data_IF_403806559048
#
_entry.id   IF_403806559048
#
_cell.length_a   1.000
_cell.length_b   1.000
_cell.length_c   1.000
_cell.angle_alpha   90.00
_cell.angle_beta   90.00
_cell.angle_gamma   90.00
#
_symmetry.space_group_name_H-M   'P 1'
#
loop_
_entity.id
_entity.type
_entity.pdbx_description
1 polymer ?
#
# COMPACT_ATOMS: atom_id res chain seq x y z
N UNK A 1 -20.31 4.81 -2.23
CA UNK A 1 -20.72 6.92 -2.11
C UNK A 1 -19.09 6.70 -2.06
N UNK A 2 -18.61 7.86 -2.12
CA UNK A 2 -16.88 8.62 -1.56
C UNK A 2 -17.16 8.60 -0.02
N UNK A 3 -16.43 7.71 0.58
CA UNK A 3 -15.88 7.96 1.95
C UNK A 3 -14.56 8.54 1.19
N UNK A 4 -14.66 10.35 1.72
CA UNK A 4 -13.12 10.35 1.60
C UNK A 4 -12.34 9.81 1.82
N UNK A 5 -11.57 8.44 1.27
CA UNK A 5 -10.38 7.79 1.24
C UNK A 5 -9.04 8.88 0.33
N UNK A 6 -7.91 9.70 1.18
CA UNK A 6 -7.18 9.94 0.08
C UNK A 6 -5.81 9.17 0.57
N UNK A 7 -5.08 8.97 -0.53
CA UNK A 7 -4.06 8.15 -0.34
C UNK A 7 -2.80 10.17 -0.65
N UNK A 8 -2.22 10.61 0.24
CA UNK A 8 -1.37 10.76 0.33
C UNK A 8 0.10 10.52 -0.39
N UNK A 9 0.27 11.78 -1.29
CA UNK A 9 1.90 11.08 -2.09
C UNK A 9 3.22 10.56 -1.23
N UNK A 10 3.02 10.17 -0.27
CA UNK A 10 3.75 9.08 0.83
C UNK A 10 3.60 7.84 0.52
N UNK A 11 5.04 7.21 0.08
CA UNK A 11 5.34 6.12 0.29
C UNK A 11 6.77 5.69 1.33
N UNK A 12 7.21 4.72 1.77
CA UNK A 12 8.56 4.21 2.89
C UNK A 12 8.70 2.92 2.32
N UNK A 13 10.04 2.32 2.03
CA UNK A 13 10.24 0.99 1.92
C UNK A 13 10.41 0.83 3.48
N UNK A 14 10.15 -0.38 4.29
CA UNK A 14 10.41 -0.75 5.66
C UNK A 14 11.35 -2.23 4.92
N UNK A 15 12.48 -1.98 5.13
CA UNK A 15 13.36 -3.37 4.84
C UNK A 15 13.37 -4.09 5.65
N UNK A 16 13.18 -4.36 7.05
CA UNK A 16 13.32 -5.06 7.70
C UNK A 16 11.62 -6.37 7.93
N UNK A 17 10.99 -5.32 7.46
CA UNK A 17 9.18 -6.00 6.88
C UNK A 17 9.13 -6.94 5.94
N UNK A 18 10.16 -6.53 4.62
CA UNK A 18 10.23 -6.37 3.28
C UNK A 18 8.78 -5.76 2.62
N UNK A 19 8.07 -5.00 2.77
CA UNK A 19 7.06 -4.34 2.63
C UNK A 19 7.05 -2.54 2.54
N UNK A 20 6.22 -2.24 1.86
CA UNK A 20 6.48 -0.43 1.23
C UNK A 20 5.10 -0.16 1.94
N UNK A 21 5.23 0.26 3.08
CA UNK A 21 4.70 1.10 3.60
C UNK A 21 3.47 2.59 2.87
N UNK A 22 2.32 2.55 2.32
CA UNK A 22 1.67 3.59 2.08
C UNK A 22 0.25 4.61 2.91
N UNK A 23 0.41 5.85 3.31
CA UNK A 23 -0.78 5.64 4.06
C UNK A 23 -2.22 5.93 3.25
N UNK A 24 -3.27 5.58 3.63
CA UNK A 24 -4.53 6.28 3.45
C UNK A 24 -4.67 7.18 4.54
N UNK A 25 -5.49 8.32 4.35
CA UNK A 25 -6.16 9.37 5.20
C UNK A 25 -8.10 9.30 5.01
N UNK A 26 -8.91 8.62 5.63
CA UNK A 26 -10.09 8.81 5.79
C UNK A 26 -10.70 10.21 7.18
N UNK A 27 -11.31 10.89 6.91
CA UNK A 27 -12.12 11.93 7.72
C UNK A 27 -10.80 12.39 8.50
N UNK A 28 -9.75 12.95 8.26
CA UNK A 28 -8.12 13.20 8.85
C UNK A 28 -7.73 12.55 9.87
N UNK A 29 -8.31 11.06 9.93
CA UNK A 29 -7.44 9.54 10.45
C UNK A 29 -6.43 9.22 9.68
N UNK A 30 -5.12 8.63 9.84
CA UNK A 30 -4.20 8.05 9.26
C UNK A 30 -4.46 6.61 9.10
N UNK A 31 -4.37 5.76 8.38
CA UNK A 31 -4.73 4.61 8.41
C UNK A 31 -3.57 4.02 7.73
N UNK A 32 -2.32 2.83 8.03
CA UNK A 32 -1.32 2.53 7.43
C UNK A 32 -1.69 1.39 6.73
N UNK A 33 -1.17 1.66 5.68
CA UNK A 33 -1.48 0.73 4.61
C UNK A 33 -0.13 0.11 3.69
N UNK A 34 -0.07 -1.19 3.84
CA UNK A 34 1.19 -2.52 3.41
C UNK A 34 1.18 -2.92 2.18
N UNK A 35 2.27 -2.67 1.49
CA UNK A 35 2.08 -3.87 0.58
C UNK A 35 3.43 -4.78 0.55
N UNK A 36 3.09 -6.06 0.76
CA UNK A 36 4.58 -7.21 0.71
C UNK A 36 5.67 -7.12 -0.40
N UNK A 37 6.78 -6.85 -0.47
CA UNK A 37 7.78 -6.92 -1.58
C UNK A 37 6.86 -8.43 -2.76
N UNK A 38 6.70 -9.40 -1.89
CA UNK A 38 6.57 -10.69 -3.07
C UNK A 38 4.95 -10.18 -3.54
N UNK A 39 4.36 -9.13 -2.69
CA UNK A 39 3.28 -8.84 -3.65
C UNK A 39 3.12 -8.23 -4.89
N UNK A 40 4.55 -7.25 -4.40
CA UNK A 40 4.47 -6.43 -5.43
C UNK A 40 5.04 -6.51 -6.90
N UNK A 41 6.19 -7.82 -6.67
CA UNK A 41 7.21 -8.59 -7.67
C UNK A 41 5.72 -9.89 -8.26
N UNK A 42 5.21 -9.99 -8.06
CA UNK A 42 3.87 -10.63 -8.51
C UNK A 42 2.81 -9.82 -9.85
N UNK A 43 2.77 -8.29 -8.77
CA UNK A 43 1.92 -7.20 -9.92
C UNK A 43 2.72 -6.99 -11.01
N UNK A 44 4.25 -6.84 -10.58
CA UNK A 44 4.73 -6.51 -11.98
C UNK A 44 5.82 -7.29 -12.53
N UNK A 45 5.87 -8.30 -11.90
CA UNK A 45 6.61 -9.46 -12.98
C UNK A 45 8.25 -9.00 -12.93
N UNK A 46 8.88 -8.59 -11.88
CA UNK A 46 9.78 -7.85 -11.62
C UNK A 46 10.77 -8.48 -10.02
N UNK A 47 11.81 -9.24 -10.72
CA UNK A 47 12.62 -9.57 -9.33
C UNK A 47 13.19 -8.01 -8.37
N UNK A 48 12.34 -7.57 -7.04
CA UNK A 48 13.14 -6.40 -6.92
C UNK A 48 13.93 -6.86 -5.77
N UNK A 49 15.36 -6.33 -6.19
CA UNK A 49 16.78 -6.47 -5.23
C UNK A 49 16.43 -5.26 -4.54
N UNK A 50 16.48 -4.06 -5.50
CA UNK A 50 17.13 -2.62 -4.81
C UNK A 50 16.19 -1.86 -4.50
N UNK A 51 15.76 -1.33 -3.52
CA UNK A 51 15.23 -0.35 -3.01
C UNK A 51 14.62 0.55 -4.08
N UNK A 52 15.66 1.88 -4.93
CA UNK A 52 15.40 1.89 -6.08
C UNK A 52 14.26 1.09 -6.97
N UNK A 53 14.48 0.12 -7.43
CA UNK A 53 13.76 -0.61 -7.96
C UNK A 53 12.36 -1.00 -7.17
N UNK A 54 11.92 -1.09 -6.25
CA UNK A 54 11.22 -1.25 -5.53
C UNK A 54 10.32 -0.23 -5.73
N UNK A 55 10.68 1.26 -4.82
CA UNK A 55 10.18 2.56 -5.44
C UNK A 55 9.34 2.69 -7.02
N UNK A 56 9.97 2.28 -7.93
CA UNK A 56 9.52 2.33 -9.36
C UNK A 56 8.58 1.29 -9.28
N UNK A 57 8.30 0.06 -8.93
CA UNK A 57 7.63 -0.95 -9.01
C UNK A 57 6.53 -0.18 -8.38
N UNK A 58 6.50 0.01 -7.27
CA UNK A 58 5.31 0.75 -6.51
C UNK A 58 4.87 2.10 -7.18
N UNK A 59 5.28 3.14 -7.68
CA UNK A 59 4.53 3.82 -8.62
C UNK A 59 3.95 3.15 -9.90
N UNK A 60 4.80 2.14 -10.58
CA UNK A 60 4.35 1.58 -11.90
C UNK A 60 2.79 1.11 -11.75
N UNK A 61 2.29 0.52 -10.47
CA UNK A 61 1.18 0.00 -10.19
C UNK A 61 0.42 0.56 -9.03
N UNK A 62 0.52 2.04 -9.03
CA UNK A 62 -0.31 3.01 -7.64
C UNK A 62 -1.50 2.96 -7.14
N UNK A 63 -1.81 3.22 -8.42
CA UNK A 63 -3.55 3.05 -8.82
C UNK A 63 -4.10 1.41 -8.33
N UNK A 64 -3.31 0.79 -8.99
CA UNK A 64 -4.10 -0.77 -9.04
C UNK A 64 -4.03 -0.61 -7.23
N UNK A 65 -2.76 -0.46 -6.19
CA UNK A 65 -2.53 -0.59 -5.01
C UNK A 65 -2.99 -0.12 -4.04
N UNK A 66 -3.84 1.56 -4.31
CA UNK A 66 -4.62 1.90 -3.89
C UNK A 66 -5.86 1.98 -3.98
N UNK A 67 -6.56 1.31 -4.99
CA UNK A 67 -7.91 0.58 -5.62
C UNK A 67 -8.19 -0.27 -4.71
N UNK A 68 -6.80 -1.49 -4.29
CA UNK A 68 -7.06 -2.36 -3.41
C UNK A 68 -7.59 -2.46 -2.22
N UNK A 69 -6.67 -1.43 -1.69
CA UNK A 69 -6.15 -0.91 -0.21
C UNK A 69 -7.65 -0.15 0.33
N UNK A 70 -8.08 1.05 -0.82
CA UNK A 70 -9.49 1.46 -0.74
C UNK A 70 -11.13 0.55 -0.66
N UNK A 71 -10.54 -0.29 -1.27
CA UNK A 71 -11.89 -1.87 -0.97
C UNK A 71 -11.54 -2.26 0.48
N UNK A 72 -10.44 -2.60 0.57
CA UNK A 72 -10.50 -3.09 1.99
C UNK A 72 -10.53 -2.30 3.27
N UNK A 73 -10.26 -0.73 3.05
CA UNK A 73 -11.14 0.16 4.01
C UNK A 73 -12.59 -0.18 4.46
N UNK A 74 -13.05 0.01 2.74
CA UNK A 74 -14.29 0.29 2.75
C UNK A 74 -15.32 -0.76 3.06
N UNK A 75 -14.71 -2.32 2.87
CA UNK A 75 -15.41 -3.42 3.53
C UNK A 75 -14.50 -3.63 4.91
N UNK A 76 -14.23 -2.59 5.57
CA UNK A 76 -13.90 -2.45 6.86
C UNK A 76 -13.00 -3.52 7.51
N UNK A 77 -12.15 -4.25 6.50
CA UNK A 77 -11.18 -5.56 6.65
C UNK A 77 -9.91 -5.15 7.19
N UNK A 78 -10.16 -4.69 8.27
CA UNK A 78 -8.66 -4.28 8.93
C UNK A 78 -8.04 -5.40 10.04
N UNK A 79 -6.52 -5.43 10.01
CA UNK A 79 -5.69 -6.26 10.46
C UNK A 79 -5.90 -5.94 12.20
N UNK A 80 -5.52 -6.63 13.34
CA UNK A 80 -6.05 -6.23 14.57
C UNK A 80 -5.18 -4.68 15.25
N UNK A 81 -4.55 -4.40 14.03
CA UNK A 81 -3.27 -3.45 14.77
C UNK A 81 -4.55 -2.24 13.76
N UNK A 82 -5.03 -2.19 13.49
CA UNK A 82 -5.86 -1.51 12.32
C UNK A 82 -5.05 -1.16 11.09
N UNK A 83 -4.01 -1.66 11.09
CA UNK A 83 -3.62 -1.67 9.26
C UNK A 83 -4.69 -2.45 8.14
N UNK A 84 -4.38 -1.93 6.73
CA UNK A 84 -4.29 -2.69 5.85
C UNK A 84 -3.31 -3.55 5.04
N UNK A 85 -3.03 -4.57 4.93
CA UNK A 85 -2.10 -5.77 4.72
C UNK A 85 -2.26 -5.88 3.51
N UNK A 86 -1.78 -5.90 2.28
CA UNK A 86 -1.82 -6.91 0.74
C UNK A 86 -0.79 -7.46 0.54
#
# INVERSE_FOLDING_TARGET
MNQGILFPDLMEWQADEQQVRFPAQQMGALIDCYISQRRLERMTGLALTREDDIVRAFESVRFDIEDMAEKLIEEQEFAEDGAIYL
#
